data_IF_034511702326
#
_entry.id   IF_034511702326
#
_cell.length_a   1.000
_cell.length_b   1.000
_cell.length_c   1.000
_cell.angle_alpha   90.00
_cell.angle_beta   90.00
_cell.angle_gamma   90.00
#
_symmetry.space_group_name_H-M   'P 1'
#
loop_
_entity.id
_entity.type
_entity.pdbx_description
1 polymer ?
#
# COMPACT_ATOMS: atom_id res chain seq x y z
N UNK A 1 18.61 15.90 1.04
CA UNK A 1 17.12 15.39 0.34
C UNK A 1 16.30 15.69 2.36
N UNK A 2 15.23 16.32 1.81
CA UNK A 2 15.09 16.77 3.46
C UNK A 2 13.95 15.60 3.34
N UNK A 3 13.20 15.44 4.39
CA UNK A 3 11.96 14.84 4.30
C UNK A 3 10.49 14.92 3.61
N UNK A 4 10.27 16.27 3.62
CA UNK A 4 9.21 16.75 2.81
C UNK A 4 9.28 15.63 1.15
N UNK A 5 10.41 16.40 0.40
CA UNK A 5 10.95 15.44 -0.98
C UNK A 5 10.76 13.92 -1.03
N UNK A 6 11.17 13.00 0.39
CA UNK A 6 11.17 12.11 0.34
C UNK A 6 9.84 11.46 0.63
N UNK A 7 9.08 12.26 1.37
CA UNK A 7 7.51 11.88 1.74
C UNK A 7 6.61 12.13 0.12
N UNK A 8 6.69 13.52 -0.94
CA UNK A 8 6.29 13.61 -2.12
C UNK A 8 6.74 12.56 -2.97
N UNK A 9 7.74 12.34 -2.98
CA UNK A 9 8.59 10.56 -3.40
C UNK A 9 7.39 8.90 -3.71
N UNK A 10 6.90 9.09 -2.42
CA UNK A 10 6.57 7.98 -1.78
C UNK A 10 5.48 7.58 -1.68
N UNK A 11 4.85 8.79 -1.34
CA UNK A 11 3.51 8.76 -1.06
C UNK A 11 2.21 8.87 -1.99
N UNK A 12 2.43 8.48 -3.43
CA UNK A 12 1.58 8.11 -4.43
C UNK A 12 1.57 6.29 -4.50
N UNK A 13 2.79 5.47 -3.86
CA UNK A 13 2.73 4.54 -4.27
C UNK A 13 1.84 3.63 -3.94
N UNK A 14 1.41 3.68 -2.60
CA UNK A 14 -0.01 2.88 -1.99
C UNK A 14 -1.14 2.83 -2.56
N UNK A 15 -1.22 4.02 -2.83
CA UNK A 15 -2.45 4.56 -3.81
C UNK A 15 -2.25 3.43 -5.35
N UNK A 16 -1.74 3.90 -5.93
CA UNK A 16 -1.45 3.81 -7.62
C UNK A 16 -1.25 2.09 -7.51
N UNK A 17 -0.58 1.90 -6.40
CA UNK A 17 -0.71 0.11 -6.25
C UNK A 17 -1.87 -0.65 -5.94
N UNK A 18 -2.72 -0.18 -4.94
CA UNK A 18 -3.57 -0.50 -4.74
C UNK A 18 -4.04 -0.63 -6.02
N UNK A 19 -4.54 0.67 -6.88
CA UNK A 19 -5.80 0.64 -7.69
C UNK A 19 -5.15 -0.20 -9.14
N UNK A 20 -3.66 -0.13 -9.34
CA UNK A 20 -3.74 -1.64 -10.20
C UNK A 20 -3.27 -3.04 -9.89
N UNK A 21 -3.31 -3.19 -8.54
CA UNK A 21 -3.47 -4.66 -8.19
C UNK A 21 -4.80 -5.12 -8.33
N UNK A 22 -5.99 -4.05 -7.71
CA UNK A 22 -7.31 -4.56 -8.38
C UNK A 22 -7.82 -4.85 -9.68
N UNK A 23 -7.34 -4.04 -10.15
CA UNK A 23 -7.38 -4.20 -12.01
C UNK A 23 -6.92 -5.61 -11.94
N UNK A 24 -5.64 -6.20 -11.59
CA UNK A 24 -4.91 -7.30 -12.38
C UNK A 24 -5.35 -8.88 -11.43
N UNK A 25 -6.01 -8.33 -10.07
CA UNK A 25 -6.75 -8.78 -8.94
C UNK A 25 -8.10 -9.58 -10.16
N UNK A 26 -8.86 -8.38 -10.33
CA UNK A 26 -10.40 -8.88 -11.15
C UNK A 26 -9.67 -9.57 -12.85
N UNK A 27 -8.82 -9.00 -13.51
CA UNK A 27 -8.28 -9.72 -14.40
C UNK A 27 -7.75 -11.03 -13.99
N UNK A 28 -7.29 -11.32 -13.18
CA UNK A 28 -6.70 -13.08 -12.15
C UNK A 28 -7.67 -14.05 -12.45
N UNK A 29 -9.28 -13.13 -11.36
CA UNK A 29 -9.89 -14.12 -11.24
C UNK A 29 -11.15 -14.35 -12.75
N UNK A 30 -11.22 -13.07 -13.21
CA UNK A 30 -11.76 -13.99 -14.81
C UNK A 30 -10.54 -14.62 -15.55
N UNK A 31 -10.12 -14.76 -15.78
CA UNK A 31 -8.66 -15.58 -16.71
C UNK A 31 -8.67 -17.37 -15.64
N UNK A 32 -9.02 -16.81 -14.57
CA UNK A 32 -8.62 -18.21 -13.41
C UNK A 32 -7.28 -18.45 -13.42
N UNK A 33 -6.26 -17.78 -13.63
CA UNK A 33 -5.43 -18.28 -13.74
C UNK A 33 -4.27 -17.34 -11.70
N UNK A 34 -3.93 -18.54 -11.54
CA UNK A 34 -2.85 -18.36 -10.11
C UNK A 34 -1.85 -17.34 -10.51
N UNK A 35 -1.10 -17.37 -11.25
CA UNK A 35 0.22 -16.73 -11.05
C UNK A 35 -0.37 -15.36 -11.10
N UNK A 36 -1.38 -14.86 -11.85
CA UNK A 36 -2.29 -13.47 -11.81
C UNK A 36 -2.30 -12.86 -10.63
N UNK A 37 -3.25 -14.07 -10.10
CA UNK A 37 -3.78 -14.03 -8.61
C UNK A 37 -2.14 -13.22 -7.65
N UNK A 38 -1.58 -14.17 -7.94
CA UNK A 38 -0.39 -14.15 -7.48
C UNK A 38 0.84 -12.81 -7.36
N UNK A 39 0.53 -12.22 -8.94
CA UNK A 39 1.34 -10.88 -8.98
C UNK A 39 0.38 -9.46 -8.08
N UNK A 40 -1.11 -9.99 -8.52
CA UNK A 40 -1.41 -8.59 -8.05
C UNK A 40 -1.57 -8.78 -6.37
N UNK A 41 -1.55 -9.85 -6.03
CA UNK A 41 -1.22 -9.91 -4.12
C UNK A 41 0.05 -9.86 -4.31
N UNK A 42 1.21 -9.82 -4.75
CA UNK A 42 2.27 -9.20 -4.10
C UNK A 42 2.48 -8.00 -4.61
N UNK A 43 1.61 -7.36 -5.49
CA UNK A 43 1.44 -5.87 -5.65
C UNK A 43 0.53 -5.25 -4.38
N UNK A 44 -0.43 -5.70 -3.92
CA UNK A 44 -0.95 -5.66 -2.52
C UNK A 44 -0.10 -5.57 -1.08
N UNK A 45 1.12 -6.22 -1.07
CA UNK A 45 2.08 -6.45 0.05
C UNK A 45 3.08 -5.20 -0.21
N UNK A 46 3.61 -5.11 -1.73
CA UNK A 46 4.35 -4.09 -1.74
C UNK A 46 3.07 -2.87 -1.42
N UNK A 47 2.40 -2.27 -1.54
CA UNK A 47 1.54 -1.50 -1.24
C UNK A 47 1.25 -1.12 0.46
N UNK A 48 1.01 -2.23 0.81
CA UNK A 48 0.93 -1.86 2.18
C UNK A 48 2.43 -1.69 2.87
N UNK A 49 3.59 -2.00 2.49
CA UNK A 49 5.40 -2.10 2.84
C UNK A 49 5.30 -0.22 2.50
N UNK A 50 4.68 0.16 1.23
CA UNK A 50 4.84 1.70 0.95
C UNK A 50 4.43 2.63 1.36
N UNK A 51 2.85 1.72 2.46
CA UNK A 51 2.26 2.53 3.39
C UNK A 51 2.92 3.24 4.46
N UNK A 52 3.47 1.74 5.20
CA UNK A 52 4.54 1.99 6.10
C UNK A 52 5.14 3.63 5.77
N UNK A 53 5.82 3.35 4.96
CA UNK A 53 6.82 3.96 4.14
C UNK A 53 6.49 5.97 4.70
N UNK A 54 5.39 6.10 3.53
CA UNK A 54 4.77 7.31 3.47
C UNK A 54 4.37 7.49 4.72
N UNK A 55 3.74 6.92 5.60
CA UNK A 55 3.34 7.48 6.82
C UNK A 55 5.01 7.63 7.80
N UNK A 56 5.69 7.41 7.72
CA UNK A 56 7.12 7.70 8.85
C UNK A 56 7.23 8.70 8.00
N UNK A 57 7.61 9.13 6.70
CA UNK A 57 8.00 9.93 6.16
C UNK A 57 6.66 11.42 6.28
N UNK A 58 5.37 10.62 6.51
CA UNK A 58 4.85 11.87 6.91
C UNK A 58 4.80 12.48 7.85
N UNK A 59 4.81 12.16 8.62
CA UNK A 59 5.37 12.88 10.06
C UNK A 59 6.12 13.39 10.26
N UNK A 60 7.26 13.01 9.84
CA UNK A 60 8.87 13.84 9.87
C UNK A 60 8.67 14.98 8.64
N UNK A 61 7.82 15.02 7.77
CA UNK A 61 7.33 15.90 6.96
C UNK A 61 6.49 16.97 7.49
N UNK A 62 5.50 16.79 8.25
CA UNK A 62 4.58 17.90 8.84
C UNK A 62 5.44 18.46 9.75
N UNK A 63 6.48 17.22 10.87
CA UNK A 63 7.18 17.84 12.13
C UNK A 63 8.51 18.95 11.64
N UNK A 64 9.11 19.14 10.37
CA UNK A 64 9.71 20.13 9.99
C UNK A 64 8.85 21.04 9.23
N UNK A 65 7.61 21.32 8.44
CA UNK A 65 7.12 22.29 8.22
C UNK A 65 6.48 23.11 9.24
N UNK A 66 5.93 22.17 10.53
CA UNK A 66 5.70 22.91 11.76
C UNK A 66 6.10 24.15 12.26
N UNK A 67 7.49 23.72 11.74
CA UNK A 67 9.19 24.78 12.23
C UNK A 67 9.09 26.18 11.68
N UNK A 68 8.25 26.23 10.59
CA UNK A 68 7.95 27.68 9.49
C UNK A 68 7.09 27.67 9.24
N UNK A 69 7.12 29.59 9.35
CA UNK A 69 6.15 30.62 9.29
C UNK A 69 4.63 30.35 8.80
N UNK A 70 4.81 29.58 8.00
CA UNK A 70 3.39 29.60 6.51
C UNK A 70 2.80 27.99 6.47
N UNK A 71 2.66 27.01 7.96
CA UNK A 71 1.87 25.93 8.05
C UNK A 71 0.73 26.09 8.51
N UNK A 72 -0.10 25.61 7.35
CA UNK A 72 -1.04 24.88 7.08
C UNK A 72 -1.46 23.75 7.87
N UNK A 73 -1.38 23.90 9.42
CA UNK A 73 -1.74 22.67 10.21
C UNK A 73 -3.06 21.82 10.49
N UNK A 74 -4.03 22.38 10.04
CA UNK A 74 -5.52 21.86 9.81
C UNK A 74 -5.69 20.69 8.59
N UNK A 75 -5.05 21.48 7.33
CA UNK A 75 -4.71 20.17 5.91
C UNK A 75 -4.08 19.42 6.08
N UNK A 76 -3.15 19.61 6.90
CA UNK A 76 -1.68 18.56 6.97
C UNK A 76 -2.48 17.10 7.69
N UNK A 77 -3.70 17.75 9.13
CA UNK A 77 -3.25 16.77 10.17
C UNK A 77 -5.00 15.90 9.59
N UNK A 78 -5.29 16.61 8.79
CA UNK A 78 -6.79 15.94 8.04
C UNK A 78 -6.04 14.91 7.13
N UNK A 79 -5.01 15.26 5.95
CA UNK A 79 -4.24 14.79 5.31
C UNK A 79 -3.66 13.04 6.00
N UNK A 80 -3.64 13.22 7.00
CA UNK A 80 -2.70 12.45 8.03
C UNK A 80 -3.68 11.57 8.28
N UNK A 81 -4.67 11.95 9.08
CA UNK A 81 -5.53 11.38 9.49
C UNK A 81 -6.46 10.02 8.57
N UNK A 82 -6.70 11.05 7.10
CA UNK A 82 -7.23 9.96 6.02
C UNK A 82 -5.74 9.36 5.70
N UNK A 83 -4.96 9.69 5.21
CA UNK A 83 -3.94 8.32 5.14
C UNK A 83 -3.44 7.23 6.34
N UNK A 84 -3.90 7.65 7.73
CA UNK A 84 -3.82 6.90 8.47
C UNK A 84 -4.72 5.52 8.29
N UNK A 85 -6.11 6.52 8.10
CA UNK A 85 -7.44 5.24 7.99
C UNK A 85 -7.26 4.44 6.81
N UNK A 86 -6.73 5.02 5.23
CA UNK A 86 -6.08 4.12 4.64
C UNK A 86 -5.56 3.38 4.62
N UNK A 87 -4.00 3.59 5.40
CA UNK A 87 -2.79 2.70 5.85
C UNK A 87 -3.96 1.74 6.57
N UNK A 88 -4.32 1.64 7.42
CA UNK A 88 -5.45 0.56 7.88
C UNK A 88 -6.09 -0.60 6.98
N UNK A 89 -6.71 0.08 5.81
CA UNK A 89 -7.62 -0.73 5.04
C UNK A 89 -6.29 -1.23 4.32
N UNK A 90 -4.94 -0.74 3.84
CA UNK A 90 -4.24 -1.52 3.14
C UNK A 90 -3.65 -2.27 3.51
N UNK A 91 -3.05 -2.26 5.44
CA UNK A 91 -2.34 -3.16 6.24
C UNK A 91 -3.34 -4.43 6.13
N UNK A 92 -4.40 -4.67 6.39
CA UNK A 92 -5.61 -5.39 6.26
C UNK A 92 -5.25 -5.98 4.86
N UNK A 93 -5.35 -5.76 3.63
CA UNK A 93 -5.44 -5.78 2.13
C UNK A 93 -4.31 -6.78 1.67
N UNK A 94 -3.13 -6.00 2.41
CA UNK A 94 -2.31 -6.87 2.43
C UNK A 94 -1.58 -7.98 3.17
N UNK A 95 -2.36 -8.07 4.16
CA UNK A 95 -2.39 -9.54 5.29
C UNK A 95 -3.32 -10.83 4.89
N UNK A 96 -4.12 -9.83 4.13
CA UNK A 96 -5.08 -10.72 3.50
C UNK A 96 -4.65 -12.11 2.00
N UNK A 97 -3.81 -11.02 1.60
CA UNK A 97 -2.91 -11.33 0.47
C UNK A 97 -1.60 -12.07 0.37
N UNK A 98 -1.23 -12.34 1.81
CA UNK A 98 -0.10 -13.09 1.88
C UNK A 98 -0.55 -14.57 2.32
N UNK A 99 -1.96 -14.34 3.01
CA UNK A 99 -2.61 -15.59 2.65
C UNK A 99 -3.20 -16.22 1.79
N UNK A 100 -3.56 -15.73 1.07
CA UNK A 100 -3.93 -15.92 -0.63
C UNK A 100 -2.67 -16.42 -1.52
N UNK A 101 -1.65 -15.63 -0.98
CA UNK A 101 -0.49 -16.34 -1.98
C UNK A 101 -0.12 -17.98 -1.44
N UNK A 102 -0.22 -17.87 0.16
CA UNK A 102 0.08 -19.52 0.96
C UNK A 102 -1.09 -20.44 0.21
N UNK A 103 -2.38 -20.10 -0.07
CA UNK A 103 -3.18 -20.80 -0.10
C UNK A 103 -3.31 -21.05 -1.38
N UNK A 104 -3.01 -20.46 -2.74
CA UNK A 104 -2.61 -20.83 -3.90
C UNK A 104 -1.78 -21.61 -3.95
N UNK A 105 -0.04 -21.68 -3.51
CA UNK A 105 0.76 -22.49 -3.22
C UNK A 105 0.44 -23.86 -3.01
N UNK A 106 -0.49 -24.05 -1.58
CA UNK A 106 -0.61 -25.40 -0.94
C UNK A 106 -1.64 -26.29 -2.16
N UNK A 107 -2.93 -25.60 -3.24
CA UNK A 107 -3.43 -26.08 -3.87
C UNK A 107 -2.79 -26.63 -5.00
N UNK A 108 -1.68 -25.40 -5.42
CA UNK A 108 -0.70 -26.07 -6.72
C UNK A 108 0.06 -27.61 -6.16
N UNK A 109 0.30 -27.67 -5.15
CA UNK A 109 0.96 -28.59 -4.72
C UNK A 109 0.23 -30.13 -4.27
N UNK A 110 -0.59 -29.84 -4.31
CA UNK A 110 -1.95 -30.76 -3.80
C UNK A 110 -2.10 -31.33 -5.24
N UNK A 111 -2.17 -30.81 -6.45
CA UNK A 111 -2.32 -31.07 -7.73
C UNK A 111 -1.51 -31.79 -8.41
N UNK A 112 -0.81 -32.32 -7.60
CA UNK A 112 1.20 -32.45 -7.83
C UNK A 112 1.59 -33.97 -7.60
N UNK A 113 0.85 -34.12 -6.47
CA UNK A 113 1.06 -34.82 -5.57
C UNK A 113 -0.12 -36.22 -5.76
#
# INVERSE_FOLDING_TARGET
MNSVHLHLLVNHFPIIGVFFGIAILVYGIFRKNALVLNIAYTIFIFSMIMSKISMITGDKAEHFLEKTNNFLHVLIEFHEEKAKIFMKTVYLLGSISIIGIITNKKNTLKLNS
#
